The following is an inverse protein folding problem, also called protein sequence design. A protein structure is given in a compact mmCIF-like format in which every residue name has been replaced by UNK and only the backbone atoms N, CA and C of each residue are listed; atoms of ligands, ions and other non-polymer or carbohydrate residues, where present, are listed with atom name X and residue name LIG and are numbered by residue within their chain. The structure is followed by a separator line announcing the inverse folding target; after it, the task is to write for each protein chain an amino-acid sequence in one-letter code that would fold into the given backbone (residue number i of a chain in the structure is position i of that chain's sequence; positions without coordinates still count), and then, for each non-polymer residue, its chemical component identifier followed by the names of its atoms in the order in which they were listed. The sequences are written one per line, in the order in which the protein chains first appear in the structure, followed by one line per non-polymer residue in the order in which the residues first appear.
data_IF_153565403983
#
_entry.id   IF_153565403983
#
_cell.length_a   1.000
_cell.length_b   1.000
_cell.length_c   1.000
_cell.angle_alpha   90.00
_cell.angle_beta   90.00
_cell.angle_gamma   90.00
#
_symmetry.space_group_name_H-M   'P 1'
#
loop_
_entity.id
_entity.type
_entity.pdbx_description
1 polymer ?
#
# COMPACT_ATOMS: atom_id res chain seq x y z
N UNK A 1 2.23 -5.44 -26.44
CA UNK A 1 2.27 -6.28 -27.69
C UNK A 1 3.65 -6.61 -27.73
N UNK A 2 5.00 -6.08 -27.37
CA UNK A 2 6.20 -6.39 -26.81
C UNK A 2 6.65 -7.14 -26.11
N UNK A 3 5.89 -7.21 -25.15
CA UNK A 3 5.99 -8.02 -23.84
C UNK A 3 5.55 -9.59 -24.12
N UNK A 4 4.64 -10.09 -24.54
CA UNK A 4 4.34 -11.52 -25.16
C UNK A 4 5.52 -11.77 -26.47
N UNK A 5 5.83 -11.06 -27.46
CA UNK A 5 7.13 -10.83 -28.15
C UNK A 5 8.20 -11.67 -27.79
N UNK A 6 8.56 -10.73 -26.64
CA UNK A 6 9.60 -11.14 -25.60
C UNK A 6 9.82 -12.49 -25.01
N UNK A 7 8.50 -13.05 -24.31
CA UNK A 7 8.24 -14.61 -23.90
C UNK A 7 8.06 -15.22 -24.42
N UNK A 8 8.06 -15.03 -25.68
CA UNK A 8 7.60 -16.04 -27.10
C UNK A 8 8.66 -15.90 -27.90
N UNK A 9 9.71 -15.06 -28.54
CA UNK A 9 11.53 -15.18 -28.86
C UNK A 9 12.41 -16.17 -28.75
N UNK A 10 12.55 -16.99 -29.35
CA UNK A 10 13.41 -17.93 -29.25
C UNK A 10 15.15 -17.02 -30.13
N UNK A 11 15.10 -16.39 -31.06
CA UNK A 11 16.31 -15.42 -31.05
C UNK A 11 16.56 -14.52 -29.95
N UNK A 12 17.83 -14.98 -29.11
CA UNK A 12 18.45 -13.79 -28.33
C UNK A 12 18.78 -12.46 -28.58
N UNK A 13 19.00 -12.04 -29.67
CA UNK A 13 19.11 -10.72 -29.95
C UNK A 13 18.03 -9.98 -30.29
N UNK A 14 16.98 -10.08 -30.44
CA UNK A 14 15.55 -9.38 -30.61
C UNK A 14 15.10 -9.77 -29.05
N UNK A 15 15.14 -10.66 -28.17
CA UNK A 15 15.11 -10.86 -26.90
C UNK A 15 15.65 -9.90 -26.26
N UNK A 16 16.92 -9.15 -26.46
CA UNK A 16 17.69 -8.40 -25.72
C UNK A 16 17.06 -6.93 -26.07
N UNK A 17 16.82 -6.66 -27.37
CA UNK A 17 16.06 -5.37 -27.46
C UNK A 17 14.88 -5.38 -26.74
N UNK A 18 14.17 -6.11 -26.92
CA UNK A 18 12.99 -6.30 -26.52
C UNK A 18 12.76 -5.99 -24.98
N UNK A 19 13.85 -7.03 -24.46
CA UNK A 19 13.69 -6.59 -22.66
C UNK A 19 14.50 -4.85 -22.34
N UNK A 20 15.75 -4.35 -23.55
CA UNK A 20 15.84 -2.91 -23.01
C UNK A 20 15.21 -2.49 -23.06
N UNK A 21 14.60 -2.18 -24.42
CA UNK A 21 12.82 -1.34 -24.63
C UNK A 21 12.19 -1.30 -23.56
N UNK A 22 11.53 -2.79 -22.77
CA UNK A 22 10.68 -2.43 -21.89
C UNK A 22 10.99 -2.56 -20.78
N UNK A 23 12.60 -2.57 -20.44
CA UNK A 23 13.07 -1.56 -19.36
C UNK A 23 13.00 -0.06 -19.12
N UNK A 24 13.08 -0.02 -20.24
CA UNK A 24 13.21 1.79 -20.25
C UNK A 24 11.72 2.91 -20.41
N UNK A 25 10.98 2.18 -20.99
CA UNK A 25 9.38 2.43 -20.86
C UNK A 25 9.25 1.98 -19.47
N UNK A 26 9.39 1.06 -18.60
CA UNK A 26 9.01 0.58 -17.34
C UNK A 26 9.53 2.09 -16.51
N UNK A 27 10.63 2.56 -16.67
CA UNK A 27 11.40 3.57 -15.85
C UNK A 27 10.92 4.84 -16.53
N UNK A 28 10.35 5.11 -17.26
CA UNK A 28 9.69 6.28 -17.93
C UNK A 28 8.27 6.27 -17.27
N UNK A 29 7.77 5.24 -17.36
CA UNK A 29 6.46 5.09 -16.48
C UNK A 29 6.65 5.26 -14.82
N UNK A 30 7.40 4.83 -14.40
CA UNK A 30 7.43 4.63 -12.66
C UNK A 30 8.23 6.38 -12.65
N UNK A 31 8.70 7.05 -13.17
CA UNK A 31 9.03 8.59 -13.05
C UNK A 31 8.01 9.15 -13.51
N UNK A 32 7.37 9.01 -14.32
CA UNK A 32 5.66 9.81 -14.59
C UNK A 32 4.74 9.40 -13.65
N UNK A 33 4.78 8.49 -12.76
CA UNK A 33 3.93 8.04 -11.74
C UNK A 33 4.86 8.95 -10.44
N UNK A 34 5.67 8.66 -9.96
CA UNK A 34 6.33 9.59 -8.56
C UNK A 34 6.33 10.48 -9.12
N UNK A 35 6.56 11.42 -10.38
CA UNK A 35 6.15 13.11 -10.39
C UNK A 35 4.62 13.34 -10.03
N UNK A 36 3.95 12.36 -10.53
CA UNK A 36 1.97 12.62 -10.47
C UNK A 36 1.74 12.50 -9.47
N UNK A 37 2.24 11.48 -8.55
CA UNK A 37 1.97 11.08 -6.69
C UNK A 37 2.53 12.69 -6.14
N UNK A 38 4.09 13.01 -6.24
CA UNK A 38 4.04 13.90 -5.55
C UNK A 38 3.56 15.10 -5.59
N UNK A 39 2.81 15.39 -7.23
CA UNK A 39 1.82 16.41 -7.32
C UNK A 39 0.86 16.26 -6.97
N UNK A 40 0.02 15.23 -7.03
CA UNK A 40 -1.02 15.04 -6.22
C UNK A 40 -0.90 14.83 -4.86
N UNK A 41 0.02 14.46 -4.15
CA UNK A 41 0.09 15.15 -2.69
C UNK A 41 0.06 16.11 -2.26
N UNK A 42 0.69 17.32 -3.36
CA UNK A 42 0.56 18.75 -2.60
C UNK A 42 -0.61 19.37 -2.93
N UNK A 43 -1.45 18.89 -3.72
CA UNK A 43 -2.72 19.47 -3.76
C UNK A 43 -3.65 19.06 -2.70
N UNK A 44 -3.28 17.48 -1.87
CA UNK A 44 -4.23 17.12 -0.74
C UNK A 44 -3.33 18.09 0.56
N UNK A 45 -2.28 18.31 0.65
CA UNK A 45 -1.74 18.77 1.77
C UNK A 45 -2.44 20.37 1.81
N UNK A 46 -2.00 21.34 0.40
CA UNK A 46 -2.76 22.42 0.19
C UNK A 46 -4.19 22.83 1.03
N UNK A 47 -5.26 21.95 -0.20
CA UNK A 47 -6.28 22.13 0.11
C UNK A 47 -6.90 21.99 1.74
N UNK A 48 -5.84 21.97 2.80
CA UNK A 48 -5.95 22.24 4.19
C UNK A 48 -5.42 23.18 4.92
N UNK A 49 -5.31 24.23 3.91
CA UNK A 49 -4.16 25.66 4.67
C UNK A 49 -5.09 26.06 5.12
N UNK A 50 -6.10 26.19 6.11
CA UNK A 50 -6.95 27.25 7.25
C UNK A 50 -6.36 27.20 8.22
N UNK A 51 -5.17 26.95 8.86
CA UNK A 51 -4.87 27.34 10.29
C UNK A 51 -5.70 25.88 11.64
N UNK A 52 -5.88 25.44 11.58
CA UNK A 52 -6.70 24.25 12.18
C UNK A 52 -5.82 23.24 11.56
N UNK A 53 -5.47 22.08 12.42
CA UNK A 53 -4.86 20.24 11.89
C UNK A 53 -5.91 19.88 11.07
N UNK A 54 -5.00 20.05 9.87
CA UNK A 54 -5.27 19.78 8.05
C UNK A 54 -6.15 18.33 8.36
N UNK A 55 -7.65 18.56 8.15
CA UNK A 55 -8.30 17.03 8.25
C UNK A 55 -8.70 16.61 6.50
N UNK A 56 -7.56 15.75 6.20
CA UNK A 56 -7.71 15.27 4.91
C UNK A 56 -8.97 14.57 4.85
N UNK A 57 -9.43 14.96 3.62
CA UNK A 57 -11.02 14.96 3.25
C UNK A 57 -11.23 13.13 3.24
N UNK A 58 -12.63 12.88 3.41
CA UNK A 58 -12.68 11.43 3.81
C UNK A 58 -12.88 11.02 2.28
N UNK A 59 -12.46 11.79 1.13
CA UNK A 59 -12.27 11.11 -0.29
C UNK A 59 -11.45 11.93 -0.99
N UNK A 60 -10.69 11.62 -1.57
CA UNK A 60 -9.25 11.98 -2.26
C UNK A 60 -10.15 12.22 -4.13
N UNK A 61 -10.18 13.67 -4.55
CA UNK A 61 -10.16 13.48 -6.16
C UNK A 61 -9.63 14.50 -6.38
N UNK A 62 -8.58 14.35 -7.46
CA UNK A 62 -8.05 15.12 -7.58
C UNK A 62 -7.59 15.05 -9.23
N UNK A 63 -7.87 16.36 -9.60
CA UNK A 63 -7.98 16.58 -11.31
C UNK A 63 -6.84 17.31 -11.70
N UNK A 64 -6.07 16.78 -13.01
CA UNK A 64 -4.80 17.83 -13.38
C UNK A 64 -5.09 17.49 -14.98
N UNK A 65 -4.90 18.63 -16.08
CA UNK A 65 -4.57 18.49 -17.28
C UNK A 65 -3.15 17.84 -17.24
N UNK A 66 -2.07 17.57 -16.71
CA UNK A 66 -0.40 17.01 -16.60
C UNK A 66 -0.82 15.55 -16.88
N UNK A 67 -2.17 14.58 -16.08
CA UNK A 67 -2.11 13.57 -15.49
C UNK A 67 -2.31 12.75 -17.04
N UNK A 68 -1.33 12.00 -16.66
CA UNK A 68 -1.33 11.05 -18.04
C UNK A 68 -2.42 9.60 -17.58
N UNK A 69 -3.52 9.32 -18.59
CA UNK A 69 -4.36 8.29 -18.41
C UNK A 69 -3.95 7.00 -17.68
N UNK A 70 -2.45 6.78 -18.75
CA UNK A 70 -1.54 5.53 -18.39
C UNK A 70 -1.18 4.95 -16.55
N UNK A 71 -0.97 6.07 -15.94
CA UNK A 71 -0.18 6.20 -14.59
C UNK A 71 -1.72 6.45 -13.55
N UNK A 72 -2.68 7.43 -14.02
CA UNK A 72 -3.35 8.10 -12.87
C UNK A 72 -4.24 6.71 -12.34
N UNK A 73 -4.42 5.31 -12.31
CA UNK A 73 -4.60 3.98 -11.71
C UNK A 73 -3.62 4.22 -10.89
N UNK A 74 -2.34 4.27 -10.94
CA UNK A 74 -1.42 3.73 -9.74
C UNK A 74 -1.44 4.69 -8.83
N UNK A 75 -1.56 5.63 -9.79
CA UNK A 75 -1.19 7.53 -8.62
C UNK A 75 -2.75 7.35 -7.37
N UNK A 76 -3.92 6.59 -8.39
CA UNK A 76 -5.01 6.73 -6.92
C UNK A 76 -4.79 5.33 -6.18
N UNK A 77 -3.84 4.41 -6.23
CA UNK A 77 -3.54 3.17 -5.63
C UNK A 77 -2.00 3.84 -4.22
N UNK A 78 -1.86 4.50 -5.05
CA UNK A 78 -0.39 5.23 -4.06
C UNK A 78 -1.05 6.19 -2.86
N UNK A 79 -2.27 7.09 -3.23
CA UNK A 79 -2.58 8.07 -2.45
C UNK A 79 -3.71 7.04 -1.34
N UNK A 80 -4.38 6.06 -1.78
CA UNK A 80 -4.92 5.12 -1.14
C UNK A 80 -4.04 4.51 -0.15
N UNK A 81 -2.92 3.75 -0.40
CA UNK A 81 -1.78 3.30 0.29
C UNK A 81 -1.29 4.45 1.39
N UNK A 82 -1.25 5.71 0.93
CA UNK A 82 -0.35 6.57 2.19
C UNK A 82 -1.70 7.19 3.38
N UNK A 83 -3.09 7.12 2.52
CA UNK A 83 -3.66 8.70 3.22
C UNK A 83 -4.93 7.20 3.67
N UNK A 84 -5.16 6.67 3.46
CA UNK A 84 -5.90 5.41 4.23
C UNK A 84 -7.27 6.08 3.57
N UNK A 85 -7.61 6.62 2.44
CA UNK A 85 -8.88 7.54 1.71
C UNK A 85 -9.32 6.58 0.39
N UNK A 86 -10.44 6.85 -0.08
CA UNK A 86 -10.81 6.23 -1.35
C UNK A 86 -10.40 7.98 -2.15
N UNK A 87 -9.59 7.18 -3.16
CA UNK A 87 -8.83 8.10 -4.12
C UNK A 87 -9.74 7.93 -5.50
N UNK A 88 -9.76 9.22 -6.17
CA UNK A 88 -10.08 9.09 -7.61
C UNK A 88 -8.88 10.34 -8.38
N UNK A 89 -8.62 9.83 -9.15
CA UNK A 89 -7.48 10.83 -9.75
C UNK A 89 -7.77 10.83 -11.28
N UNK A 90 -8.53 12.34 -11.56
CA UNK A 90 -8.75 12.38 -13.19
C UNK A 90 -7.73 12.75 -13.85
N UNK A 91 -7.27 12.70 -15.09
CA UNK A 91 -7.19 13.02 -16.29
C UNK A 91 -7.53 14.00 -16.78
N UNK A 92 -7.83 14.92 -16.99
CA UNK A 92 -8.29 16.31 -17.31
C UNK A 92 -8.00 16.42 -19.04
N UNK A 93 -9.15 15.70 -19.59
CA UNK A 93 -8.85 16.10 -21.10
C UNK A 93 -9.97 17.61 -21.98
N UNK A 94 -9.40 17.89 -23.42
CA UNK A 94 -10.73 18.68 -23.43
C UNK A 94 -12.12 18.84 -23.90
N UNK A 95 -12.46 17.99 -24.20
CA UNK A 95 -14.11 17.67 -24.03
C UNK A 95 -14.26 16.72 -23.13
N UNK A 96 -13.23 15.25 -22.94
CA UNK A 96 -13.72 14.17 -22.13
C UNK A 96 -12.61 14.03 -20.90
N UNK A 97 -12.89 13.66 -19.67
CA UNK A 97 -12.02 13.45 -18.50
C UNK A 97 -12.15 12.68 -18.11
N UNK A 98 -10.95 11.21 -18.08
CA UNK A 98 -10.91 9.92 -17.81
C UNK A 98 -10.62 10.17 -16.13
N UNK A 99 -11.15 9.19 -15.30
CA UNK A 99 -10.51 8.85 -14.15
C UNK A 99 -10.22 7.62 -13.52
N UNK A 100 -9.72 7.17 -12.76
CA UNK A 100 -8.82 5.95 -12.31
C UNK A 100 -9.25 6.73 -10.64
N UNK A 101 -10.30 5.06 -10.09
CA UNK A 101 -10.39 5.29 -9.06
C UNK A 101 -10.03 4.13 -7.83
N UNK A 102 -9.64 4.05 -6.18
CA UNK A 102 -9.13 3.01 -5.35
C UNK A 102 -10.27 3.34 -4.43
N UNK A 103 -10.14 1.87 -3.88
CA UNK A 103 -10.99 2.39 -2.47
C UNK A 103 -10.34 1.69 -1.25
N UNK A 104 -10.79 1.78 -0.18
CA UNK A 104 -10.43 1.21 0.71
C UNK A 104 -11.60 -0.02 1.45
N UNK A 105 -11.20 -0.77 2.05
CA UNK A 105 -11.65 -2.04 2.56
C UNK A 105 -13.60 -1.36 3.31
N UNK A 106 -13.97 -1.89 2.64
CA UNK A 106 -15.59 -1.98 2.95
C UNK A 106 -16.32 -1.26 2.46
N UNK A 107 -15.35 -0.64 0.84
CA UNK A 107 -16.23 0.18 0.75
C UNK A 107 -16.43 -0.12 -1.05
N UNK A 108 -17.30 0.31 -1.61
CA UNK A 108 -17.67 -0.60 -2.86
C UNK A 108 -17.42 1.10 -4.07
N UNK A 109 -16.60 1.02 -4.58
CA UNK A 109 -16.29 2.53 -5.27
C UNK A 109 -16.81 2.52 -6.60
N UNK A 110 -17.03 1.73 -6.73
CA UNK A 110 -17.79 1.50 -8.81
C UNK A 110 -19.57 1.73 -8.14
N UNK A 111 -20.07 1.35 -7.31
CA UNK A 111 -21.71 1.74 -6.71
C UNK A 111 -21.75 2.93 -6.24
N UNK A 112 -20.44 3.30 -5.68
CA UNK A 112 -20.93 4.59 -4.94
C UNK A 112 -20.62 5.70 -6.45
N UNK A 113 -19.40 5.44 -7.33
CA UNK A 113 -19.47 6.56 -8.30
C UNK A 113 -20.71 5.94 -9.12
N UNK A 114 -21.30 5.35 -9.26
CA UNK A 114 -22.26 5.14 -10.28
C UNK A 114 -23.50 5.79 -9.47
N UNK A 115 -23.51 6.33 -8.02
CA UNK A 115 -24.64 6.87 -7.74
C UNK A 115 -24.64 8.71 -8.58
N UNK A 116 -23.62 8.39 -8.90
CA UNK A 116 -23.71 10.14 -9.78
C UNK A 116 -23.57 9.89 -11.43
N UNK A 117 -24.64 8.94 -11.81
CA UNK A 117 -24.46 8.23 -13.31
C UNK A 117 -25.30 9.33 -14.49
N UNK A 118 -25.94 10.24 -13.31
CA UNK A 118 -26.10 11.64 -14.49
C UNK A 118 -25.41 12.15 -14.94
N UNK A 119 -24.05 12.29 -14.53
CA UNK A 119 -22.96 13.14 -14.73
C UNK A 119 -21.72 12.43 -16.01
N UNK A 120 -22.15 11.00 -15.85
CA UNK A 120 -20.82 10.37 -16.25
C UNK A 120 -21.33 9.79 -17.77
N UNK A 121 -20.23 9.57 -18.58
CA UNK A 121 -20.25 9.19 -19.96
C UNK A 121 -20.51 7.45 -19.66
N UNK A 122 -19.41 7.03 -19.30
CA UNK A 122 -19.17 5.60 -19.10
C UNK A 122 -18.35 5.00 -17.35
N UNK A 123 -19.14 4.56 -16.72
CA UNK A 123 -18.08 3.80 -15.56
C UNK A 123 -18.00 2.40 -15.23
N UNK A 124 -17.40 1.47 -15.10
CA UNK A 124 -17.15 0.35 -14.98
C UNK A 124 -16.10 -0.22 -14.09
N UNK A 125 -16.05 -1.04 -13.65
CA UNK A 125 -14.70 -1.56 -12.22
C UNK A 125 -15.27 -2.40 -11.23
N UNK A 126 -14.64 -2.52 -10.21
CA UNK A 126 -14.88 -3.45 -8.88
C UNK A 126 -15.01 -2.79 -7.54
N UNK A 127 -15.62 -3.60 -6.90
CA UNK A 127 -15.53 -2.80 -5.33
C UNK A 127 -14.36 -2.30 -5.11
N UNK A 128 -13.32 -2.39 -5.22
CA UNK A 128 -11.88 -1.89 -4.96
C UNK A 128 -11.35 -0.98 -6.15
N UNK A 129 -11.73 -1.06 -7.62
CA UNK A 129 -10.88 -0.64 -7.87
C UNK A 129 -12.35 0.00 -9.42
N UNK A 130 -11.83 1.52 -9.87
CA UNK A 130 -13.29 1.56 -10.82
C UNK A 130 -12.57 2.37 -12.22
N UNK A 131 -12.95 2.45 -12.75
CA UNK A 131 -12.85 3.89 -13.97
C UNK A 131 -14.07 4.46 -14.56
N UNK A 132 -13.97 5.53 -14.76
CA UNK A 132 -15.14 6.40 -15.42
C UNK A 132 -14.74 7.61 -16.36
N UNK A 133 -15.58 7.84 -17.36
CA UNK A 133 -15.38 9.03 -17.84
C UNK A 133 -16.64 9.76 -17.90
N UNK A 134 -16.26 11.38 -18.02
CA UNK A 134 -17.08 12.44 -17.76
C UNK A 134 -16.69 13.53 -18.43
N UNK A 135 -17.87 14.10 -19.38
CA UNK A 135 -17.53 15.53 -20.11
C UNK A 135 -16.87 16.09 -19.10
N UNK A 136 -15.70 17.50 -19.74
CA UNK A 136 -14.88 17.93 -18.62
C UNK A 136 -15.90 19.27 -18.12
N UNK A 137 -17.40 19.74 -19.08
CA UNK A 137 -17.39 20.51 -18.42
C UNK A 137 -18.63 20.45 -17.06
N UNK A 138 -18.74 18.98 -16.91
CA UNK A 138 -19.35 18.58 -15.96
C UNK A 138 -18.48 18.20 -14.84
N UNK A 139 -17.30 18.12 -14.54
CA UNK A 139 -15.76 17.36 -13.88
C UNK A 139 -16.26 18.30 -12.50
N UNK A 140 -16.55 19.65 -12.29
CA UNK A 140 -16.87 20.22 -11.46
C UNK A 140 -17.61 19.92 -10.55
N UNK A 141 -19.30 19.68 -11.09
CA UNK A 141 -20.05 19.46 -10.54
C UNK A 141 -20.07 18.22 -9.91
N UNK A 142 -19.83 17.03 -10.82
CA UNK A 142 -19.64 15.58 -10.91
C UNK A 142 -18.53 15.53 -9.05
N UNK A 143 -17.23 16.04 -8.83
CA UNK A 143 -16.52 16.12 -8.03
C UNK A 143 -17.17 17.02 -6.62
N UNK A 144 -17.74 17.81 -6.94
CA UNK A 144 -19.00 18.35 -5.33
C UNK A 144 -20.00 17.55 -5.12
N UNK A 145 -20.32 17.02 -6.08
CA UNK A 145 -21.65 16.01 -5.77
C UNK A 145 -21.00 14.69 -5.02
N UNK A 146 -19.64 14.01 -5.48
CA UNK A 146 -18.99 12.73 -4.80
C UNK A 146 -18.82 13.46 -3.56
N UNK A 147 -18.04 14.63 -3.55
CA UNK A 147 -17.59 14.88 -1.77
C UNK A 147 -17.99 14.97 -0.92
N UNK A 148 -19.58 15.54 -0.86
CA UNK A 148 -21.21 15.43 -0.51
C UNK A 148 -22.02 14.24 -0.56
N UNK A 149 -21.81 13.18 -1.09
CA UNK A 149 -22.10 12.04 -0.52
C UNK A 149 -21.17 11.42 -0.07
N UNK A 150 -19.71 11.37 -0.34
CA UNK A 150 -18.78 10.81 0.37
C UNK A 150 -18.38 10.96 2.04
N UNK A 151 -19.10 12.39 2.32
CA UNK A 151 -19.02 13.03 3.59
C UNK A 151 -20.16 12.63 4.62
N UNK A 152 -20.68 12.06 4.05
CA UNK A 152 -22.35 11.23 4.49
C UNK A 152 -21.95 9.62 4.60
N UNK A 153 -21.26 8.81 3.74
CA UNK A 153 -21.27 7.50 3.97
C UNK A 153 -19.95 7.21 4.42
N UNK A 154 -18.88 7.91 4.24
CA UNK A 154 -17.70 7.34 4.62
C UNK A 154 -17.23 7.81 6.24
N UNK A 155 -17.23 7.03 6.71
CA UNK A 155 -17.04 7.27 8.61
C UNK A 155 -15.67 6.88 9.01
N UNK A 156 -15.34 7.37 10.47
CA UNK A 156 -14.06 7.28 10.96
C UNK A 156 -13.58 5.50 11.12
N UNK A 157 -14.88 5.06 11.26
CA UNK A 157 -14.36 3.55 11.06
C UNK A 157 -14.22 2.71 9.90
N UNK A 158 -14.80 3.10 8.62
CA UNK A 158 -14.45 3.09 7.72
C UNK A 158 -12.81 2.84 6.73
N UNK A 159 -12.29 4.81 7.61
CA UNK A 159 -10.97 5.43 7.29
C UNK A 159 -10.19 4.90 8.17
N UNK A 160 -10.59 3.77 8.95
CA UNK A 160 -9.26 3.48 9.96
C UNK A 160 -8.85 2.51 9.25
N UNK A 161 -7.10 2.08 9.21
CA UNK A 161 -6.88 1.12 8.61
C UNK A 161 -7.08 0.44 9.83
N UNK A 162 -6.81 -1.34 9.28
CA UNK A 162 -7.52 -1.97 10.25
C UNK A 162 -6.46 -3.45 9.68
N UNK A 163 -5.83 -3.90 11.03
CA UNK A 163 -4.88 -5.27 10.74
C UNK A 163 -5.89 -6.48 11.26
N UNK A 164 -6.25 -7.39 10.62
CA UNK A 164 -6.72 -8.70 11.09
C UNK A 164 -5.48 -9.76 11.88
N UNK A 165 -5.48 -9.77 13.12
CA UNK A 165 -4.79 -11.18 14.16
C UNK A 165 -5.59 -11.95 14.29
N UNK A 166 -5.03 -13.03 14.21
CA UNK A 166 -5.62 -14.71 13.90
C UNK A 166 -5.30 -14.82 15.55
N UNK A 167 -4.18 -14.74 16.03
CA UNK A 167 -3.93 -15.27 17.41
C UNK A 167 -2.63 -14.08 18.37
N UNK A 168 -3.02 -14.17 19.79
CA UNK A 168 -1.72 -13.54 19.98
C UNK A 168 -0.64 -14.53 20.19
N UNK A 169 0.75 -14.96 19.77
CA UNK A 169 1.56 -15.78 19.78
C UNK A 169 3.00 -14.98 20.39
N UNK A 170 3.18 -15.48 21.71
CA UNK A 170 4.43 -14.80 22.45
C UNK A 170 5.78 -15.29 21.48
N UNK A 171 6.68 -14.66 21.39
CA UNK A 171 7.80 -15.39 20.88
C UNK A 171 8.73 -16.37 21.13
N UNK A 172 8.45 -16.50 22.32
CA UNK A 172 9.48 -17.90 22.90
C UNK A 172 8.54 -19.25 22.39
N UNK A 173 7.24 -19.29 22.12
CA UNK A 173 6.82 -20.74 21.40
C UNK A 173 7.05 -20.89 19.60
N UNK A 174 7.67 -19.54 18.94
CA UNK A 174 8.31 -20.02 17.70
C UNK A 174 9.37 -20.91 17.01
N UNK A 175 9.17 -21.93 16.96
CA UNK A 175 9.66 -23.02 16.57
C UNK A 175 9.93 -23.25 15.55
N UNK A 176 10.94 -24.04 14.39
CA UNK A 176 10.71 -24.64 13.26
C UNK A 176 9.42 -25.57 13.15
N UNK A 177 9.55 -26.17 13.69
CA UNK A 177 8.31 -26.88 13.90
C UNK A 177 6.75 -26.53 13.39
N UNK A 178 6.74 -25.27 14.14
CA UNK A 178 5.47 -24.50 14.22
C UNK A 178 5.30 -23.94 12.67
N UNK A 179 6.51 -23.44 12.17
CA UNK A 179 6.60 -23.02 10.98
C UNK A 179 6.22 -23.83 10.05
N UNK A 180 6.66 -24.92 10.12
CA UNK A 180 5.97 -26.25 9.30
C UNK A 180 5.14 -26.50 9.22
N UNK A 181 4.32 -26.46 10.40
CA UNK A 181 2.82 -26.85 11.20
C UNK A 181 2.21 -25.83 9.86
N UNK A 182 2.68 -24.54 10.04
CA UNK A 182 1.78 -23.62 9.56
C UNK A 182 2.09 -23.38 7.76
N UNK A 183 3.12 -23.41 7.07
CA UNK A 183 3.44 -24.12 5.72
C UNK A 183 2.44 -25.16 5.25
N UNK A 184 1.66 -25.91 6.14
CA UNK A 184 0.87 -26.97 5.40
C UNK A 184 -0.71 -26.71 5.02
N UNK A 185 -0.75 -24.88 5.64
CA UNK A 185 -1.93 -24.22 5.05
C UNK A 185 -1.63 -23.59 3.98
N UNK A 186 -0.49 -23.74 3.55
CA UNK A 186 -0.01 -23.00 2.14
C UNK A 186 -0.66 -23.78 1.07
N UNK A 187 -1.09 -23.09 0.08
CA UNK A 187 -0.42 -21.47 -0.62
C UNK A 187 -1.46 -20.30 0.09
N UNK A 188 -0.51 -19.75 0.61
CA UNK A 188 -0.89 -18.30 1.37
C UNK A 188 -1.31 -17.16 -0.16
N UNK A 189 -2.91 -16.50 -0.18
CA UNK A 189 -3.07 -15.57 -0.95
C UNK A 189 -4.68 -15.01 -0.49
N UNK A 190 -5.29 -14.26 -1.52
CA UNK A 190 -6.34 -13.48 -1.16
C UNK A 190 -7.64 -14.16 0.01
N UNK A 191 -7.90 -15.34 -0.68
CA UNK A 191 -8.72 -16.08 0.01
C UNK A 191 -8.13 -17.10 1.08
N UNK A 192 -6.88 -17.03 1.49
CA UNK A 192 -6.30 -18.10 2.44
C UNK A 192 -5.05 -17.08 2.89
N UNK A 193 -4.80 -16.05 3.55
CA UNK A 193 -4.39 -15.25 3.98
C UNK A 193 -3.22 -16.22 4.98
N UNK A 194 -1.82 -15.35 4.88
CA UNK A 194 -0.92 -15.71 5.74
C UNK A 194 -1.25 -15.59 7.25
N UNK A 195 -1.00 -16.31 8.55
CA UNK A 195 -1.81 -16.44 9.34
C UNK A 195 -0.86 -14.92 10.35
N UNK A 196 -1.35 -14.34 11.05
CA UNK A 196 -0.52 -13.01 11.63
C UNK A 196 -1.41 -13.30 12.85
N UNK A 197 0.47 -12.95 13.51
CA UNK A 197 0.44 -12.60 15.15
C UNK A 197 0.47 -11.74 15.85
N UNK A 198 -0.17 -11.54 16.98
CA UNK A 198 0.47 -10.34 17.71
C UNK A 198 1.16 -11.23 18.95
N UNK A 199 2.45 -10.36 19.33
CA UNK A 199 3.31 -10.37 20.11
C UNK A 199 3.50 -9.12 20.97
N UNK A 200 3.20 -8.98 22.77
CA UNK A 200 3.01 -7.92 23.83
C UNK A 200 4.50 -7.63 24.30
N UNK A 201 4.59 -6.94 24.46
CA UNK A 201 5.64 -6.64 25.68
C UNK A 201 7.02 -7.01 24.99
N UNK A 202 7.51 -6.92 23.71
CA UNK A 202 8.32 -7.41 22.93
C UNK A 202 9.74 -6.42 23.27
N UNK A 203 10.97 -6.57 23.40
CA UNK A 203 12.01 -5.66 23.98
C UNK A 203 12.93 -5.88 22.56
N UNK A 204 13.23 -4.45 21.98
CA UNK A 204 13.80 -3.84 21.44
C UNK A 204 15.46 -4.37 21.40
N UNK A 205 15.94 -5.28 20.89
CA UNK A 205 17.46 -5.63 21.41
C UNK A 205 18.54 -5.10 20.05
N UNK A 206 18.39 -4.47 19.29
CA UNK A 206 18.56 -3.78 18.06
C UNK A 206 18.04 -3.24 17.10
N UNK A 207 18.57 -2.54 16.27
CA UNK A 207 17.61 -1.19 15.58
C UNK A 207 18.30 -0.67 14.77
N UNK A 208 18.06 -1.08 13.19
CA UNK A 208 18.60 -0.17 11.93
C UNK A 208 17.87 -0.39 11.18
N UNK A 209 18.38 1.11 10.42
CA UNK A 209 17.62 0.95 8.51
C UNK A 209 18.48 0.37 7.50
N UNK A 210 17.89 -0.29 6.97
CA UNK A 210 18.25 -1.32 5.49
C UNK A 210 17.91 -0.94 4.34
N UNK A 211 18.12 -1.15 3.31
CA UNK A 211 17.71 -1.18 2.08
C UNK A 211 18.13 0.22 1.43
N UNK A 212 17.81 0.30 0.21
CA UNK A 212 18.13 2.15 -0.97
C UNK A 212 17.61 2.84 0.15
N UNK A 213 18.30 3.73 0.66
CA UNK A 213 18.11 5.03 1.31
C UNK A 213 16.90 4.89 2.31
N UNK A 214 17.37 3.85 3.56
CA UNK A 214 17.12 3.53 4.63
C UNK A 214 15.64 3.16 4.75
N UNK A 215 14.87 2.65 3.68
CA UNK A 215 13.95 1.93 3.42
C UNK A 215 12.72 1.38 4.64
N UNK A 216 13.16 0.22 5.01
CA UNK A 216 13.18 -0.97 5.86
C UNK A 216 13.91 -0.43 7.14
N UNK A 217 12.72 -0.94 8.28
CA UNK A 217 13.33 -1.08 9.90
C UNK A 217 13.94 -2.74 9.50
N UNK A 218 14.93 -2.89 10.02
CA UNK A 218 15.74 -3.87 10.39
C UNK A 218 15.56 -4.13 12.19
N UNK A 219 15.01 -4.86 13.09
CA UNK A 219 14.97 -4.93 14.39
C UNK A 219 15.79 -6.73 14.70
N UNK A 220 16.37 -6.53 15.90
CA UNK A 220 16.26 -7.72 16.84
C UNK A 220 15.57 -7.90 17.81
N UNK A 221 14.40 -9.21 18.39
CA UNK A 221 13.46 -8.43 19.57
C UNK A 221 13.57 -10.01 20.18
N UNK A 222 13.50 -8.98 21.24
CA UNK A 222 13.53 -10.48 22.59
C UNK A 222 11.90 -10.59 22.87
N UNK A 223 11.68 -11.06 24.11
CA UNK A 223 9.83 -11.28 25.10
C UNK A 223 10.62 -11.34 26.50
N UNK A 224 11.77 -12.01 26.82
CA UNK A 224 12.40 -12.15 28.17
C UNK A 224 13.73 -11.97 27.94
N UNK A 225 14.67 -10.73 29.59
CA UNK A 225 15.57 -10.84 29.53
C UNK A 225 16.52 -11.93 29.64
N UNK A 226 16.21 -13.03 30.35
CA UNK A 226 16.78 -13.83 30.86
C UNK A 226 17.01 -15.52 30.58
N UNK A 227 16.25 -15.84 29.41
CA UNK A 227 16.40 -17.03 28.67
C UNK A 227 17.54 -16.49 27.74
N UNK A 228 18.91 -17.12 27.81
CA UNK A 228 19.53 -17.65 26.89
C UNK A 228 19.67 -17.60 25.44
N UNK A 229 17.89 -17.13 24.66
CA UNK A 229 17.66 -17.60 23.09
C UNK A 229 17.89 -16.14 22.69
N UNK A 230 18.84 -16.55 21.47
CA UNK A 230 19.19 -15.86 20.77
C UNK A 230 17.67 -14.65 20.19
N UNK A 231 17.36 -13.30 20.42
CA UNK A 231 16.61 -12.86 19.87
C UNK A 231 16.53 -12.89 18.21
N UNK A 232 14.45 -13.14 18.19
CA UNK A 232 14.44 -13.08 16.63
C UNK A 232 14.98 -12.07 16.05
N UNK A 233 15.41 -11.99 14.77
CA UNK A 233 15.70 -11.06 13.30
C UNK A 233 14.37 -10.76 13.01
N UNK A 234 14.05 -9.56 12.92
CA UNK A 234 12.55 -8.94 12.40
C UNK A 234 12.81 -7.86 10.98
N UNK A 235 12.33 -7.81 10.20
CA UNK A 235 11.72 -6.86 9.30
C UNK A 235 10.56 -6.42 9.33
N UNK A 236 10.56 -4.79 9.00
CA UNK A 236 9.16 -3.92 8.66
C UNK A 236 9.44 -3.55 7.40
N UNK A 237 9.35 -3.94 6.57
CA UNK A 237 9.55 -3.35 4.92
C UNK A 237 8.35 -1.66 5.00
N UNK A 238 9.15 -0.84 4.45
CA UNK A 238 8.42 0.36 4.48
C UNK A 238 8.19 1.31 5.43
N UNK A 239 9.04 0.57 6.59
CA UNK A 239 8.82 1.18 7.94
C UNK A 239 10.12 2.00 7.98
N UNK A 240 11.17 2.62 7.53
CA UNK A 240 12.67 3.03 7.83
C UNK A 240 12.71 4.47 8.68
N UNK A 241 11.61 5.18 8.14
CA UNK A 241 11.18 6.57 8.62
C UNK A 241 10.62 5.93 9.97
N UNK A 242 10.15 5.45 10.05
CA UNK A 242 9.53 5.22 11.77
C UNK A 242 11.12 4.70 12.60
N UNK A 243 11.93 4.47 12.31
CA UNK A 243 12.76 4.58 13.28
C UNK A 243 13.45 5.33 14.64
N UNK A 244 13.20 6.42 14.33
CA UNK A 244 12.81 7.57 15.00
C UNK A 244 11.91 7.42 16.25
N UNK A 245 11.47 6.53 16.47
CA UNK A 245 10.12 6.53 17.27
C UNK A 245 10.95 5.67 17.91
N UNK A 246 11.61 4.92 17.77
CA UNK A 246 12.05 3.51 18.75
C UNK A 246 13.47 3.94 19.43
N UNK A 247 13.75 2.84 20.23
CA UNK A 247 14.94 2.97 20.99
C UNK A 247 15.46 1.39 21.46
N UNK A 248 16.58 1.50 21.46
CA UNK A 248 16.94 -0.13 22.03
C UNK A 248 16.41 -0.14 23.44
N UNK A 249 16.02 -1.33 23.94
CA UNK A 249 15.70 -1.90 25.43
C UNK A 249 13.92 -0.94 25.50
N UNK A 250 13.53 -0.17 24.36
CA UNK A 250 11.86 -0.03 24.12
C UNK A 250 11.15 -1.42 24.18
N UNK A 251 9.90 -1.44 24.55
CA UNK A 251 9.00 -2.39 24.69
C UNK A 251 8.05 -2.12 24.12
N UNK A 252 7.85 -2.99 22.78
CA UNK A 252 6.96 -2.73 22.18
C UNK A 252 5.62 -3.67 21.75
N UNK A 253 4.26 -3.70 21.50
CA UNK A 253 3.55 -4.73 20.52
C UNK A 253 3.73 -4.92 19.06
N UNK A 254 4.07 -5.94 18.64
CA UNK A 254 4.05 -6.08 17.11
C UNK A 254 3.33 -6.71 16.50
N UNK A 255 2.83 -7.11 15.10
CA UNK A 255 2.02 -7.47 14.51
C UNK A 255 3.02 -7.99 13.52
N UNK A 256 2.99 -9.85 13.41
CA UNK A 256 4.25 -10.06 12.39
C UNK A 256 3.48 -11.59 11.62
N UNK A 257 4.20 -11.92 10.75
CA UNK A 257 4.28 -13.24 10.22
C UNK A 257 5.39 -14.07 10.58
N UNK A 258 5.23 -15.53 10.48
CA UNK A 258 6.82 -15.70 10.50
C UNK A 258 7.15 -16.67 9.28
N UNK A 259 8.70 -16.30 8.78
CA UNK A 259 8.94 -16.25 7.51
C UNK A 259 10.36 -16.98 7.68
N UNK A 260 10.62 -17.18 6.45
CA UNK A 260 12.50 -17.82 6.96
C UNK A 260 13.10 -16.73 5.66
N UNK A 261 14.20 -16.19 6.21
CA UNK A 261 15.23 -15.58 5.92
C UNK A 261 16.36 -16.49 4.55
N UNK A 262 15.39 -16.05 3.44
CA UNK A 262 16.44 -16.84 2.02
C UNK A 262 17.49 -16.07 1.41
N UNK A 263 17.59 -14.74 2.02
CA UNK A 263 18.55 -13.90 1.45
C UNK A 263 19.65 -14.10 1.68
N UNK A 264 20.18 -14.74 2.76
CA UNK A 264 21.88 -14.77 3.15
C UNK A 264 22.22 -16.42 2.86
N UNK A 265 21.37 -16.97 2.34
CA UNK A 265 21.41 -18.45 2.90
C UNK A 265 21.67 -19.41 3.66
N UNK A 266 20.81 -18.96 5.08
CA UNK A 266 20.98 -19.07 6.26
C UNK A 266 19.46 -19.47 6.21
N UNK A 267 19.00 -20.54 6.51
CA UNK A 267 17.61 -20.70 6.39
C UNK A 267 17.40 -20.98 8.22
N UNK A 268 16.83 -19.50 8.45
CA UNK A 268 16.76 -18.83 9.63
C UNK A 268 15.53 -18.00 9.78
N UNK A 269 14.62 -18.42 10.83
CA UNK A 269 13.27 -18.03 10.86
C UNK A 269 13.61 -16.74 11.25
N UNK A 270 12.22 -15.40 10.51
CA UNK A 270 12.72 -14.56 10.58
C UNK A 270 11.43 -13.72 10.47
N UNK A 271 10.98 -12.92 11.53
CA UNK A 271 9.62 -11.86 11.86
C UNK A 271 9.78 -11.10 10.74
N UNK A 272 8.35 -10.88 9.75
CA UNK A 272 7.94 -9.92 9.23
C UNK A 272 6.72 -8.91 9.80
N UNK A 273 7.46 -7.68 10.26
CA UNK A 273 6.51 -7.19 10.64
C UNK A 273 5.72 -6.31 9.94
N UNK A 274 4.48 -6.32 10.75
CA UNK A 274 3.15 -5.65 9.78
C UNK A 274 3.08 -4.56 10.52
N UNK A 275 2.87 -4.26 11.83
CA UNK A 275 2.94 -3.04 12.38
C UNK A 275 3.86 -3.03 14.15
N UNK A 276 4.02 -2.09 14.36
CA UNK A 276 4.61 -2.12 15.91
C UNK A 276 4.17 -0.55 16.23
N UNK A 277 4.26 -1.12 18.01
CA UNK A 277 3.54 0.12 18.75
C UNK A 277 4.34 0.43 20.10
N UNK A 278 4.68 1.37 20.57
CA UNK A 278 5.52 1.05 22.14
C UNK A 278 4.24 0.42 22.86
N UNK A 279 4.35 0.01 23.73
CA UNK A 279 3.62 -0.94 24.63
C UNK A 279 2.66 -0.26 25.85
#
# INVERSE_FOLDING_TARGET
MDSLRLLCTKDKARARKLAHLLGSTNRERQQITEETVLHAKSKVIHSTSSGQKSKVGNLLFIAHESYQQGVIGLVAGKLVEEFYRPSIVVSVGDKYSKASARSVAGFNIIEFIRSASEFLVDAGGHPMAAGFTVETEKLAVLQQTLEERASKLLNGELLTRTLRVDCELPLLIISEGLYDALQKLAPFGMKNPEPTFVARNVIIEDLKTVGNDGRHLKLKLNQELRIMNQGFDAIAFGMGERASEFHITDRVDIVYTIDEDRWNGNEKLQLKIKDLKKS
#
